data_IF_811132034283
#
_entry.id   IF_811132034283
#
_cell.length_a   1.000
_cell.length_b   1.000
_cell.length_c   1.000
_cell.angle_alpha   90.00
_cell.angle_beta   90.00
_cell.angle_gamma   90.00
#
_symmetry.space_group_name_H-M   'P 1'
#
loop_
_entity.id
_entity.type
_entity.pdbx_description
1 polymer ?
#
# COMPACT_ATOMS: atom_id res chain seq x y z
N UNK A 1 34.95 -6.02 -5.32
CA UNK A 1 35.17 -5.41 -3.88
C UNK A 1 34.00 -4.09 -3.73
N UNK A 2 33.14 -3.99 -3.51
CA UNK A 2 32.41 -2.24 -3.10
C UNK A 2 32.37 -2.37 -2.07
N UNK A 3 33.11 -1.30 -1.69
CA UNK A 3 33.17 -1.03 0.44
C UNK A 3 32.12 -0.95 1.31
N UNK A 4 32.32 -0.87 2.08
CA UNK A 4 31.58 -1.33 3.47
C UNK A 4 31.50 0.26 3.73
N UNK A 5 30.56 1.48 3.28
CA UNK A 5 30.52 2.51 3.70
C UNK A 5 29.90 2.67 4.87
N UNK A 6 30.85 2.79 6.16
CA UNK A 6 30.33 3.36 7.42
C UNK A 6 28.75 4.07 7.55
N UNK A 7 27.78 3.66 7.35
CA UNK A 7 26.72 3.91 7.91
C UNK A 7 26.40 4.00 9.00
N UNK A 8 26.89 5.61 9.24
CA UNK A 8 26.22 6.05 10.67
C UNK A 8 24.93 5.73 10.63
N UNK A 9 24.63 4.29 12.02
CA UNK A 9 23.51 3.99 12.40
C UNK A 9 23.10 5.24 13.57
N UNK A 10 22.43 6.23 12.81
CA UNK A 10 21.21 7.15 13.67
C UNK A 10 20.52 6.51 14.55
N UNK A 11 20.82 6.68 15.81
CA UNK A 11 20.34 6.03 16.73
C UNK A 11 18.94 6.41 16.70
N UNK A 12 17.90 5.58 16.33
CA UNK A 12 16.61 6.48 15.86
C UNK A 12 15.56 6.02 17.51
N UNK A 13 15.07 7.27 17.80
CA UNK A 13 14.48 6.71 18.85
C UNK A 13 13.13 6.95 18.66
N UNK A 14 12.69 8.24 17.55
CA UNK A 14 11.48 8.11 16.63
C UNK A 14 11.19 8.29 15.43
N UNK A 15 9.96 7.65 15.00
CA UNK A 15 9.65 7.74 13.52
C UNK A 15 8.70 8.57 12.90
N UNK A 16 8.54 9.04 12.28
CA UNK A 16 7.12 9.18 11.32
C UNK A 16 6.59 8.66 10.06
N UNK A 17 5.41 8.22 10.93
CA UNK A 17 4.76 7.37 9.83
C UNK A 17 3.58 7.59 8.90
N UNK A 18 3.54 7.74 7.88
CA UNK A 18 2.83 8.10 7.27
C UNK A 18 1.65 7.34 6.81
N UNK A 19 -0.10 7.41 6.88
CA UNK A 19 -0.77 7.12 6.26
C UNK A 19 -1.53 7.93 5.76
N UNK A 20 -2.84 7.40 5.18
CA UNK A 20 -3.78 7.83 4.25
C UNK A 20 -5.16 8.65 5.31
N UNK A 21 -5.50 7.59 6.62
CA UNK A 21 -6.35 8.25 7.68
C UNK A 21 -7.83 7.40 6.96
N UNK A 22 -8.09 7.08 5.53
CA UNK A 22 -9.43 6.87 4.87
C UNK A 22 -9.44 5.42 4.06
N UNK A 23 -8.35 4.52 4.72
CA UNK A 23 -8.78 2.88 3.67
C UNK A 23 -8.58 2.18 4.84
N UNK A 24 -9.99 1.51 5.81
CA UNK A 24 -10.20 0.69 6.53
C UNK A 24 -10.57 -0.95 5.44
N UNK A 25 -9.73 -1.80 6.19
CA UNK A 25 -9.53 -1.85 7.52
C UNK A 25 -7.76 -1.38 8.09
N UNK A 26 -7.12 -1.17 7.23
CA UNK A 26 -5.32 -0.72 7.35
C UNK A 26 -5.45 0.37 8.28
N UNK A 27 -6.02 1.54 7.64
CA UNK A 27 -5.57 2.85 8.20
C UNK A 27 -7.16 3.66 8.19
N UNK A 28 -7.75 4.03 9.17
CA UNK A 28 -9.11 4.79 9.21
C UNK A 28 -8.96 5.41 10.14
N UNK A 29 -9.73 7.18 10.25
CA UNK A 29 -9.79 8.26 11.14
C UNK A 29 -11.34 7.83 12.18
N UNK A 30 -10.95 7.60 13.32
CA UNK A 30 -12.61 7.74 13.77
C UNK A 30 -13.38 8.92 13.96
N UNK A 31 -14.80 8.59 14.19
CA UNK A 31 -15.68 10.05 14.36
C UNK A 31 -15.01 10.68 15.56
N UNK A 32 -13.83 10.34 16.79
CA UNK A 32 -13.13 11.44 17.66
C UNK A 32 -11.56 12.18 16.92
N UNK A 33 -11.26 11.58 15.60
CA UNK A 33 -10.66 12.50 15.43
C UNK A 33 -9.24 11.22 15.37
N UNK A 34 -9.50 10.32 15.69
CA UNK A 34 -8.15 9.22 16.60
C UNK A 34 -8.14 8.09 15.21
N UNK A 35 -6.52 7.74 14.78
CA UNK A 35 -6.36 6.65 14.13
C UNK A 35 -6.47 5.33 14.23
N UNK A 36 -6.78 4.46 13.85
CA UNK A 36 -7.08 3.13 14.14
C UNK A 36 -6.87 1.94 12.65
N UNK A 37 -6.44 1.00 12.74
CA UNK A 37 -6.17 -0.36 11.58
C UNK A 37 -5.14 -0.94 11.49
N UNK A 38 -5.43 -1.83 10.81
CA UNK A 38 -4.08 -2.91 11.00
C UNK A 38 -2.87 -2.11 11.18
N UNK A 39 -2.53 -1.21 9.97
CA UNK A 39 -1.05 -0.53 10.11
C UNK A 39 -0.85 0.11 11.07
N UNK A 40 -1.56 0.44 11.74
CA UNK A 40 -1.28 1.03 13.25
C UNK A 40 -0.41 -0.09 13.74
N UNK A 41 -1.12 -1.34 14.25
CA UNK A 41 -0.93 -2.37 14.67
C UNK A 41 0.44 -3.07 14.49
N UNK A 42 0.76 -3.25 13.08
CA UNK A 42 1.73 -3.60 12.34
C UNK A 42 3.02 -2.71 12.65
N UNK A 43 2.76 -1.53 12.87
CA UNK A 43 4.08 -0.72 12.81
C UNK A 43 3.82 -0.62 14.33
N UNK A 44 2.91 -0.88 15.15
CA UNK A 44 3.97 -0.70 16.72
C UNK A 44 4.60 -1.99 17.29
N UNK A 45 4.17 -3.02 16.66
CA UNK A 45 4.98 -4.36 16.20
C UNK A 45 6.05 -4.39 16.22
N UNK A 46 6.04 -3.96 14.65
CA UNK A 46 7.69 -3.93 13.83
C UNK A 46 8.71 -2.90 14.51
N UNK A 47 8.17 -2.00 15.18
CA UNK A 47 9.13 -0.67 15.62
C UNK A 47 8.38 -0.45 16.88
N UNK A 48 8.77 -1.87 17.51
CA UNK A 48 8.17 -1.85 19.29
C UNK A 48 9.25 -1.00 20.24
N UNK A 49 10.82 -0.71 19.80
CA UNK A 49 11.26 -0.02 20.29
C UNK A 49 11.92 1.25 20.33
N UNK A 50 10.93 2.13 19.30
CA UNK A 50 10.88 3.18 18.77
C UNK A 50 9.60 3.82 19.08
N UNK A 51 9.69 5.52 19.20
CA UNK A 51 7.88 6.25 19.30
C UNK A 51 7.61 6.31 18.00
N UNK A 52 6.41 5.77 17.77
CA UNK A 52 6.19 5.94 15.92
C UNK A 52 4.52 6.88 15.97
N UNK A 53 5.19 8.24 15.30
CA UNK A 53 3.88 9.24 15.09
C UNK A 53 3.67 9.01 14.22
N UNK A 54 2.39 9.05 14.19
CA UNK A 54 1.24 8.44 12.69
C UNK A 54 0.79 9.28 12.74
N UNK A 55 0.52 9.98 11.52
CA UNK A 55 0.22 11.45 10.66
C UNK A 55 -0.76 10.33 9.83
N UNK A 56 -1.59 11.22 9.11
CA UNK A 56 -2.82 11.09 8.28
C UNK A 56 -2.40 11.79 7.00
N UNK A 57 -2.51 11.88 6.01
CA UNK A 57 -2.32 12.61 4.53
C UNK A 57 -3.47 12.22 3.49
N UNK A 58 -3.37 13.16 2.29
CA UNK A 58 -4.01 12.47 1.00
C UNK A 58 -2.62 11.70 0.72
N UNK A 59 -3.23 10.68 -0.08
CA UNK A 59 -2.74 9.57 -0.55
C UNK A 59 -1.80 9.97 -1.87
N UNK A 60 -1.87 11.16 -2.47
CA UNK A 60 -1.15 12.11 -3.68
C UNK A 60 0.11 12.70 -2.90
N UNK A 61 0.29 13.20 -1.81
CA UNK A 61 0.94 13.21 -0.71
C UNK A 61 2.00 12.25 -0.47
N UNK A 62 1.76 11.07 -0.39
CA UNK A 62 2.61 10.82 0.48
C UNK A 62 3.97 10.23 -0.05
N UNK A 63 4.19 9.84 -1.46
CA UNK A 63 5.66 9.73 -1.76
C UNK A 63 6.52 11.30 -1.97
N UNK A 64 5.51 11.80 -2.23
CA UNK A 64 6.63 13.44 -1.96
C UNK A 64 6.83 13.89 -0.56
N UNK A 65 6.20 13.51 0.58
CA UNK A 65 6.39 14.12 1.65
C UNK A 65 7.10 12.83 2.40
N UNK A 66 7.63 11.62 1.82
CA UNK A 66 8.67 10.73 1.96
C UNK A 66 9.56 11.20 1.57
N UNK A 67 9.85 12.32 0.36
CA UNK A 67 11.15 11.86 0.08
C UNK A 67 11.56 13.58 0.09
N UNK A 68 10.72 14.28 0.74
CA UNK A 68 11.21 15.69 1.60
C UNK A 68 11.64 15.34 2.83
N UNK A 69 11.98 14.30 3.43
CA UNK A 69 11.43 13.74 4.87
C UNK A 69 10.53 14.14 6.02
N UNK A 70 9.42 14.47 5.54
CA UNK A 70 8.24 15.01 6.20
C UNK A 70 7.63 13.62 7.32
N UNK A 71 7.48 12.09 6.54
CA UNK A 71 7.81 11.05 7.03
C UNK A 71 8.91 10.12 7.13
N UNK A 72 9.24 9.41 7.85
CA UNK A 72 10.26 8.32 7.37
C UNK A 72 9.64 6.90 6.80
N UNK A 73 8.61 7.05 6.75
CA UNK A 73 7.83 5.69 6.74
C UNK A 73 6.27 5.69 6.13
N UNK A 74 5.62 4.96 4.95
CA UNK A 74 4.47 5.19 4.49
C UNK A 74 4.05 3.67 4.45
N UNK A 75 2.83 3.68 5.46
CA UNK A 75 2.04 2.48 5.32
C UNK A 75 1.12 2.45 4.26
N UNK A 76 1.04 0.74 3.82
CA UNK A 76 -0.04 0.20 2.46
C UNK A 76 0.32 1.02 1.33
N UNK A 77 1.64 1.22 1.01
CA UNK A 77 1.85 1.35 -0.13
C UNK A 77 2.87 0.18 -0.89
N UNK A 78 1.99 0.30 -2.45
CA UNK A 78 2.30 -0.95 -3.32
C UNK A 78 3.80 -0.86 -3.51
N UNK A 79 4.31 -1.86 -3.64
CA UNK A 79 5.76 -1.76 -4.79
C UNK A 79 4.92 -1.91 -6.54
N UNK A 80 6.04 -1.08 -7.25
CA UNK A 80 5.71 -0.82 -8.33
C UNK A 80 6.82 -0.26 -9.00
N UNK A 81 7.40 -0.65 -10.21
CA UNK A 81 8.90 0.03 -11.25
C UNK A 81 8.63 1.60 -10.66
N UNK A 82 7.53 1.98 -11.03
CA UNK A 82 7.77 3.51 -11.01
C UNK A 82 8.31 3.91 -9.13
N UNK A 83 7.56 3.38 -8.46
CA UNK A 83 7.75 3.86 -7.01
C UNK A 83 9.23 3.27 -6.42
N UNK A 84 9.70 2.32 -7.13
CA UNK A 84 10.88 1.58 -6.63
C UNK A 84 12.19 2.13 -7.13
N UNK A 85 11.86 3.34 -8.06
CA UNK A 85 12.96 3.82 -8.46
C UNK A 85 13.34 5.25 -7.87
N UNK A 86 12.51 5.56 -6.84
CA UNK A 86 12.38 6.52 -6.05
C UNK A 86 12.54 6.18 -4.17
N UNK A 87 11.65 5.69 -3.84
CA UNK A 87 11.84 4.81 -2.87
C UNK A 87 12.14 3.35 -2.25
N UNK A 88 12.55 2.91 -1.27
CA UNK A 88 12.49 1.97 -0.51
C UNK A 88 11.47 1.18 -0.65
N UNK A 89 11.35 -0.34 -0.25
CA UNK A 89 10.04 -1.10 0.35
C UNK A 89 10.75 -2.06 1.22
N UNK A 90 10.20 -2.42 2.44
CA UNK A 90 9.98 -3.43 2.85
C UNK A 90 10.01 -4.80 2.66
N UNK A 91 10.16 -5.92 2.87
CA UNK A 91 8.96 -6.80 2.71
C UNK A 91 7.71 -6.76 3.19
N UNK A 92 6.83 -6.96 2.43
CA UNK A 92 5.29 -6.74 2.42
C UNK A 92 4.71 -7.54 4.03
N UNK A 93 4.00 -6.74 4.51
CA UNK A 93 3.13 -6.99 5.61
C UNK A 93 1.65 -7.71 5.45
N UNK A 94 1.10 -7.24 4.36
CA UNK A 94 0.19 -8.34 3.81
C UNK A 94 0.38 -8.26 2.16
N UNK A 95 -0.45 -8.93 1.53
CA UNK A 95 -0.96 -8.74 0.27
C UNK A 95 -2.06 -9.16 0.05
N UNK A 96 -2.85 -8.25 -1.03
CA UNK A 96 -3.76 -7.82 -1.44
C UNK A 96 -4.36 -7.75 -2.58
N UNK A 97 -5.26 -8.61 -3.37
CA UNK A 97 -5.76 -8.66 -4.67
C UNK A 97 -6.64 -7.39 -4.87
N UNK A 98 -5.92 -6.89 -6.23
CA UNK A 98 -6.84 -6.60 -6.79
C UNK A 98 -8.12 -6.86 -7.32
N UNK A 99 -9.45 -6.67 -6.91
CA UNK A 99 -10.42 -6.81 -7.62
C UNK A 99 -11.79 -5.94 -8.29
N UNK A 100 -12.61 -6.57 -8.94
CA UNK A 100 -13.26 -5.63 -9.66
C UNK A 100 -15.18 -5.92 -8.84
N UNK A 101 -14.99 -5.20 -8.36
CA UNK A 101 -16.50 -5.42 -8.08
C UNK A 101 -17.51 -4.90 -8.56
N UNK A 102 -19.06 -5.41 -9.16
CA UNK A 102 -19.87 -5.18 -9.30
C UNK A 102 -21.40 -5.18 -8.88
N UNK A 103 -22.60 -4.43 -9.49
CA UNK A 103 -23.48 -4.95 -8.65
C UNK A 103 -24.16 -6.41 -8.90
N UNK A 104 -24.55 -6.96 -8.29
CA UNK A 104 -25.02 -8.20 -8.63
C UNK A 104 -26.33 -8.51 -9.62
N UNK A 105 -26.97 -7.00 -9.82
CA UNK A 105 -28.09 -7.35 -11.24
C UNK A 105 -27.33 -6.42 -12.17
N UNK A 106 -26.39 -6.07 -11.88
CA UNK A 106 -25.64 -5.01 -13.27
C UNK A 106 -25.58 -5.78 -14.52
N UNK A 107 -25.40 -5.28 -15.09
CA UNK A 107 -24.98 -5.78 -16.66
C UNK A 107 -23.46 -6.42 -16.76
N UNK A 108 -22.78 -6.10 -15.47
CA UNK A 108 -21.39 -6.71 -15.66
C UNK A 108 -21.61 -7.73 -14.48
N UNK A 109 -22.34 -8.43 -13.98
CA UNK A 109 -22.53 -9.38 -13.18
C UNK A 109 -22.43 -10.40 -13.43
N UNK A 110 -22.34 -10.74 -15.02
CA UNK A 110 -21.69 -11.98 -15.42
C UNK A 110 -19.72 -11.45 -15.90
N UNK A 111 -19.04 -11.23 -15.57
CA UNK A 111 -18.07 -10.48 -15.91
C UNK A 111 -17.35 -12.14 -15.65
N UNK A 112 -16.26 -12.61 -16.68
CA UNK A 112 -15.45 -13.83 -16.90
C UNK A 112 -14.39 -13.56 -15.63
N UNK A 113 -13.76 -14.57 -15.51
CA UNK A 113 -12.82 -14.68 -14.07
C UNK A 113 -13.71 -14.41 -12.87
N UNK A 114 -14.73 -14.39 -12.79
CA UNK A 114 -15.58 -13.93 -11.34
C UNK A 114 -15.07 -14.80 -10.67
N UNK A 115 -14.31 -14.83 -9.52
CA UNK A 115 -14.17 -16.14 -8.43
C UNK A 115 -12.30 -16.21 -8.38
N UNK A 116 -11.94 -16.18 -9.39
CA UNK A 116 -10.42 -16.68 -10.17
C UNK A 116 -9.69 -15.44 -9.10
N UNK A 117 -8.04 -15.43 -8.65
CA UNK A 117 -7.25 -14.91 -8.45
C UNK A 117 -5.70 -15.51 -9.53
N UNK A 118 -5.53 -14.31 -9.94
CA UNK A 118 -4.87 -14.10 -11.45
C UNK A 118 -3.64 -13.36 -11.04
N UNK A 119 -2.41 -13.50 -11.93
CA UNK A 119 -1.20 -12.62 -11.75
C UNK A 119 -1.50 -11.73 -12.76
N UNK A 120 -0.96 -10.35 -12.54
CA UNK A 120 -0.72 -9.51 -13.92
C UNK A 120 0.14 -10.14 -14.25
N UNK A 121 1.19 -10.53 -14.06
CA UNK A 121 2.54 -10.98 -14.51
C UNK A 121 2.77 -12.32 -15.31
N UNK A 122 1.44 -12.97 -15.61
CA UNK A 122 1.46 -14.16 -16.57
C UNK A 122 0.94 -13.57 -17.59
N UNK A 123 1.16 -14.49 -18.78
CA UNK A 123 0.74 -14.85 -19.85
C UNK A 123 -1.19 -14.55 -19.80
N UNK A 124 -1.65 -15.87 -18.69
CA UNK A 124 -3.07 -16.06 -18.63
C UNK A 124 -3.57 -15.19 -17.86
N UNK A 125 -3.06 -13.77 -16.93
CA UNK A 125 -3.74 -12.91 -16.34
C UNK A 125 -3.69 -11.88 -17.71
N UNK A 126 -2.59 -12.05 -18.56
CA UNK A 126 -2.72 -10.77 -19.57
C UNK A 126 -4.10 -10.83 -20.41
N UNK A 127 -4.16 -12.34 -20.65
CA UNK A 127 -5.33 -12.77 -21.65
C UNK A 127 -6.44 -12.45 -21.06
N UNK A 128 -6.77 -12.49 -19.44
CA UNK A 128 -7.88 -12.36 -18.85
C UNK A 128 -8.24 -11.25 -18.50
N UNK A 129 -7.39 -10.35 -18.47
CA UNK A 129 -7.22 -8.77 -18.34
C UNK A 129 -8.26 -8.52 -19.66
N UNK A 130 -7.62 -8.91 -20.97
CA UNK A 130 -8.01 -8.44 -22.15
C UNK A 130 -9.41 -8.98 -22.54
N UNK A 131 -10.03 -10.25 -22.06
CA UNK A 131 -11.37 -9.89 -22.20
C UNK A 131 -12.43 -9.51 -20.99
N UNK A 132 -11.62 -9.29 -19.85
CA UNK A 132 -12.49 -8.49 -18.83
C UNK A 132 -12.71 -7.08 -19.59
N UNK A 133 -11.70 -6.50 -19.91
CA UNK A 133 -11.48 -5.18 -20.78
C UNK A 133 -12.52 -5.08 -21.96
N UNK A 134 -12.51 -6.15 -22.90
CA UNK A 134 -13.78 -6.58 -23.90
C UNK A 134 -15.21 -6.20 -23.33
N UNK A 135 -15.27 -6.77 -22.16
CA UNK A 135 -16.81 -6.55 -21.78
C UNK A 135 -16.97 -5.46 -20.87
N UNK A 136 -16.11 -4.38 -20.62
CA UNK A 136 -16.35 -3.34 -19.73
C UNK A 136 -16.24 -2.44 -20.93
N UNK A 137 -16.16 -2.57 -22.36
CA UNK A 137 -16.59 -1.31 -23.39
C UNK A 137 -17.92 -1.23 -23.36
N UNK A 138 -18.60 -1.66 -22.58
CA UNK A 138 -20.34 -1.55 -22.44
C UNK A 138 -20.38 0.82 -21.96
#
# INVERSE_FOLDING_TARGET
MRGIGNAFVKAWTKVTVGVEGVFPPFNSTTPSGELQGLDLDAIKESASTLECDIVARDWDSQIPSLLLGKFDVVLTMGPNEQRRKVIDFSDPYVITPNTFLVAADGPLAKLPHTGEHLSSDTEEGQKAIAEIKDVMKV
#
